data_IF_669844536824
#
_entry.id   IF_669844536824
#
_cell.length_a   1.000
_cell.length_b   1.000
_cell.length_c   1.000
_cell.angle_alpha   90.00
_cell.angle_beta   90.00
_cell.angle_gamma   90.00
#
_symmetry.space_group_name_H-M   'P 1'
#
loop_
_entity.id
_entity.type
_entity.pdbx_description
1 polymer ?
#
# COMPACT_ATOMS: atom_id res chain seq x y z
N UNK A 1 36.36 -5.28 13.11
CA UNK A 1 34.36 -4.36 13.11
C UNK A 1 33.77 -3.87 12.29
N UNK A 2 32.99 -3.91 11.11
CA UNK A 2 32.93 -3.33 10.05
C UNK A 2 31.27 -2.26 10.48
N UNK A 3 32.07 -1.08 11.19
CA UNK A 3 30.67 0.02 11.33
C UNK A 3 30.41 0.10 10.67
N UNK A 4 28.65 0.31 10.02
CA UNK A 4 27.84 0.68 8.88
C UNK A 4 27.44 2.20 9.48
N UNK A 5 27.07 3.09 8.41
CA UNK A 5 26.66 4.37 8.06
C UNK A 5 25.30 4.31 9.01
N UNK A 6 24.93 5.24 9.55
CA UNK A 6 23.72 5.53 10.17
C UNK A 6 22.28 5.65 9.20
N UNK A 7 22.80 5.45 7.63
CA UNK A 7 21.46 5.48 6.70
C UNK A 7 21.64 3.98 6.25
N UNK A 8 22.53 2.99 6.91
CA UNK A 8 22.21 1.94 6.08
C UNK A 8 21.74 1.00 7.50
N UNK A 9 21.56 0.99 8.63
CA UNK A 9 20.90 0.98 9.95
C UNK A 9 19.31 1.89 10.05
N UNK A 10 18.74 2.94 9.58
CA UNK A 10 17.89 3.08 8.97
C UNK A 10 17.36 2.63 8.30
N UNK A 11 17.53 2.28 7.04
CA UNK A 11 16.52 1.43 5.41
C UNK A 11 16.22 0.30 6.41
N UNK A 12 17.53 -0.55 6.96
CA UNK A 12 17.03 -2.05 7.60
C UNK A 12 16.05 -1.91 8.64
N UNK A 13 15.96 -0.62 9.48
CA UNK A 13 14.53 -1.13 10.41
C UNK A 13 13.41 -0.24 9.54
N UNK A 14 13.74 0.19 8.54
CA UNK A 14 12.24 0.57 7.56
C UNK A 14 11.62 -0.85 6.75
N UNK A 15 12.61 -1.36 6.30
CA UNK A 15 12.08 -2.36 5.73
C UNK A 15 11.16 -3.69 6.59
N UNK A 16 12.01 -3.88 7.89
CA UNK A 16 11.66 -4.09 9.24
C UNK A 16 10.51 -4.59 9.56
N UNK A 17 10.03 -2.91 9.52
CA UNK A 17 8.85 -2.23 9.77
C UNK A 17 7.73 -2.09 8.72
N UNK A 18 7.78 -2.22 7.32
CA UNK A 18 7.24 -2.53 6.59
C UNK A 18 6.74 -3.91 6.40
N UNK A 19 7.36 -4.93 6.39
CA UNK A 19 7.51 -6.16 6.65
C UNK A 19 6.31 -6.81 7.75
N UNK A 20 6.77 -5.62 9.05
CA UNK A 20 5.65 -6.23 9.91
C UNK A 20 4.57 -5.97 9.74
N UNK A 21 4.18 -4.82 9.00
CA UNK A 21 2.82 -3.98 8.62
C UNK A 21 2.21 -5.30 7.57
N UNK A 22 2.60 -5.52 6.71
CA UNK A 22 2.47 -6.96 5.44
C UNK A 22 1.78 -8.20 6.59
N UNK A 23 3.00 -8.70 6.85
CA UNK A 23 2.96 -9.44 8.44
C UNK A 23 4.02 -10.43 8.45
N UNK A 24 4.57 -10.66 9.57
CA UNK A 24 5.74 -11.37 9.91
C UNK A 24 5.85 -12.71 9.20
N UNK A 25 4.55 -13.81 9.34
CA UNK A 25 4.63 -15.02 8.61
C UNK A 25 4.47 -15.03 6.94
N UNK A 26 3.82 -13.87 6.26
CA UNK A 26 3.60 -14.02 4.99
C UNK A 26 4.92 -13.78 4.75
N UNK A 27 5.83 -13.01 5.50
CA UNK A 27 7.30 -12.89 5.09
C UNK A 27 8.06 -14.29 4.87
N UNK A 28 8.17 -14.95 6.44
CA UNK A 28 8.55 -16.34 6.84
C UNK A 28 7.88 -16.76 5.54
N UNK A 29 6.63 -17.16 4.83
CA UNK A 29 6.40 -18.27 3.86
C UNK A 29 7.16 -18.05 2.53
N UNK A 30 7.02 -16.44 2.59
CA UNK A 30 7.73 -15.75 0.57
C UNK A 30 8.91 -16.89 1.11
N UNK A 31 10.03 -16.34 2.30
CA UNK A 31 11.00 -16.76 2.16
C UNK A 31 11.62 -17.71 1.83
N UNK A 32 11.05 -18.77 2.96
CA UNK A 32 11.00 -20.33 2.72
C UNK A 32 10.31 -21.17 1.67
N UNK A 33 9.25 -20.55 0.73
CA UNK A 33 9.18 -20.68 -0.50
C UNK A 33 10.41 -20.99 -1.49
N UNK A 34 10.56 -19.23 -1.60
CA UNK A 34 11.78 -18.63 -2.34
C UNK A 34 12.84 -19.54 -2.68
N UNK A 35 13.34 -19.58 -0.99
CA UNK A 35 14.98 -19.93 -0.60
C UNK A 35 14.90 -21.52 0.19
N UNK A 36 13.86 -22.17 0.08
CA UNK A 36 13.63 -23.55 0.79
C UNK A 36 14.93 -24.77 0.62
N UNK A 37 16.40 -24.24 -0.28
CA UNK A 37 17.29 -24.84 0.34
C UNK A 37 17.89 -24.68 1.73
N UNK A 38 17.68 -23.33 1.93
CA UNK A 38 18.01 -22.52 3.22
C UNK A 38 17.42 -22.61 4.74
N UNK A 39 15.87 -23.42 4.47
CA UNK A 39 14.81 -23.46 5.21
C UNK A 39 15.08 -23.79 6.39
N UNK A 40 16.04 -24.34 6.91
CA UNK A 40 16.58 -24.82 8.25
C UNK A 40 17.48 -23.59 8.37
N UNK A 41 18.19 -22.77 7.98
CA UNK A 41 19.15 -21.82 8.32
C UNK A 41 18.19 -20.52 8.48
N UNK A 42 17.18 -20.34 8.01
CA UNK A 42 16.51 -19.30 7.96
C UNK A 42 15.50 -19.83 9.34
N UNK A 43 14.95 -20.69 9.23
CA UNK A 43 14.06 -21.10 10.68
C UNK A 43 14.82 -20.81 12.03
N UNK A 44 16.45 -20.97 11.93
CA UNK A 44 17.45 -21.31 13.02
C UNK A 44 17.80 -19.74 13.87
N UNK A 45 17.93 -18.65 12.47
CA UNK A 45 18.09 -17.53 13.06
C UNK A 45 17.42 -16.20 12.44
N UNK A 46 16.12 -16.76 12.04
CA UNK A 46 15.20 -15.90 12.16
C UNK A 46 14.14 -15.71 13.76
N UNK A 47 14.41 -16.24 14.48
CA UNK A 47 13.82 -16.10 15.83
C UNK A 47 14.51 -15.64 16.88
N UNK A 48 15.89 -15.34 16.27
CA UNK A 48 17.14 -14.45 16.81
C UNK A 48 17.03 -12.51 17.00
N UNK A 49 16.88 -11.62 17.81
CA UNK A 49 16.86 -10.64 17.48
C UNK A 49 18.31 -9.66 16.33
N UNK A 50 18.69 -10.44 15.22
CA UNK A 50 19.99 -10.22 14.42
C UNK A 50 20.24 -9.11 13.18
N UNK A 51 18.80 -8.11 13.69
CA UNK A 51 19.00 -7.22 12.18
C UNK A 51 19.73 -6.09 12.98
N UNK A 52 19.95 -5.97 14.31
CA UNK A 52 20.80 -4.90 15.47
C UNK A 52 22.30 -5.18 14.85
N UNK A 53 23.09 -6.34 14.38
CA UNK A 53 24.47 -6.85 14.20
C UNK A 53 24.61 -6.79 12.43
N UNK A 54 25.34 -6.23 11.75
CA UNK A 54 26.20 -6.96 10.48
C UNK A 54 26.30 -8.16 10.39
N UNK A 55 25.39 -9.39 9.99
CA UNK A 55 25.76 -10.50 9.93
C UNK A 55 25.43 -11.20 8.07
N UNK A 56 26.01 -11.80 7.42
CA UNK A 56 25.71 -12.34 6.29
C UNK A 56 23.92 -12.69 6.11
N UNK A 57 23.77 -13.42 7.43
CA UNK A 57 21.99 -13.25 7.60
C UNK A 57 21.20 -12.41 7.58
N UNK A 58 21.86 -11.12 7.94
CA UNK A 58 20.75 -9.71 7.99
C UNK A 58 20.89 -9.25 7.05
N UNK A 59 21.94 -9.25 6.14
CA UNK A 59 22.02 -8.82 4.62
C UNK A 59 21.64 -9.52 3.52
N UNK A 60 21.17 -10.83 3.70
CA UNK A 60 20.12 -11.62 3.30
C UNK A 60 18.79 -11.49 3.44
N UNK A 61 18.20 -10.77 4.92
CA UNK A 61 17.13 -10.88 5.25
C UNK A 61 16.50 -9.56 4.63
N UNK A 62 17.39 -8.09 4.40
CA UNK A 62 17.31 -6.70 3.87
C UNK A 62 17.19 -7.64 2.44
N UNK A 63 17.93 -8.20 1.52
CA UNK A 63 17.51 -8.11 0.16
C UNK A 63 16.31 -9.07 0.28
N UNK A 64 15.97 -10.31 0.72
CA UNK A 64 14.97 -11.07 0.82
C UNK A 64 13.64 -10.41 1.27
N UNK A 65 14.04 -9.37 2.50
CA UNK A 65 12.52 -7.97 2.47
C UNK A 65 12.38 -7.16 1.37
N UNK A 66 13.37 -6.57 0.46
CA UNK A 66 12.95 -6.13 -0.46
C UNK A 66 12.58 -6.57 -1.69
N UNK A 67 12.91 -7.80 -1.66
CA UNK A 67 11.84 -8.63 -2.97
C UNK A 67 10.96 -9.05 -2.48
N UNK A 68 10.79 -9.24 -1.37
CA UNK A 68 9.42 -9.44 -0.55
C UNK A 68 8.07 -8.16 -1.16
N UNK A 69 8.64 -7.10 -0.27
CA UNK A 69 8.33 -5.60 -0.39
C UNK A 69 7.79 -5.66 -2.15
N UNK A 70 8.80 -5.84 -2.91
CA UNK A 70 8.32 -5.85 -4.14
C UNK A 70 7.70 -6.91 -4.89
N UNK A 71 7.53 -7.97 -4.74
CA UNK A 71 6.74 -8.71 -4.78
C UNK A 71 5.04 -8.30 -5.32
N UNK A 72 4.58 -8.18 -6.06
CA UNK A 72 3.37 -7.71 -6.91
C UNK A 72 2.29 -7.97 -5.57
N UNK A 73 2.04 -8.92 -5.04
CA UNK A 73 0.73 -9.67 -4.18
C UNK A 73 0.89 -8.59 -3.05
N UNK A 74 2.28 -8.39 -2.49
CA UNK A 74 2.63 -7.82 -0.79
C UNK A 74 2.47 -6.35 -1.38
N UNK A 75 3.22 -5.94 -2.80
CA UNK A 75 3.08 -4.81 -3.24
C UNK A 75 2.14 -3.91 -3.12
N UNK A 76 1.11 -4.57 -3.53
CA UNK A 76 -0.70 -4.07 -3.33
C UNK A 76 -1.01 -4.45 -2.02
N UNK A 77 -0.80 -4.73 -1.39
CA UNK A 77 -0.90 -4.85 0.22
C UNK A 77 -0.18 -3.39 0.68
N UNK A 78 1.19 -3.15 0.61
CA UNK A 78 1.79 -2.25 1.15
C UNK A 78 1.34 -0.68 0.23
N UNK A 79 0.58 -0.71 -0.67
CA UNK A 79 0.27 0.14 -1.88
C UNK A 79 -1.14 0.09 -2.14
N UNK A 80 -1.82 -0.33 -1.25
CA UNK A 80 -3.27 -0.33 -1.89
C UNK A 80 -3.76 0.64 -2.82
N UNK A 81 -3.93 0.22 -3.80
CA UNK A 81 -4.61 1.35 -5.16
C UNK A 81 -6.08 1.74 -4.85
N UNK A 82 -6.21 3.22 -4.81
CA UNK A 82 -7.77 3.22 -4.46
C UNK A 82 -7.80 4.36 -5.38
N UNK A 83 -9.14 4.67 -5.76
CA UNK A 83 -9.84 5.44 -6.41
C UNK A 83 -10.32 6.46 -5.59
N UNK A 84 -9.60 7.30 -5.93
CA UNK A 84 -9.95 8.82 -5.34
C UNK A 84 -10.55 9.78 -5.95
N UNK A 85 -11.95 10.47 -5.83
CA UNK A 85 -13.04 11.39 -6.92
C UNK A 85 -13.26 12.49 -5.19
N UNK A 86 -14.01 13.62 -6.03
CA UNK A 86 -14.64 14.18 -5.55
C UNK A 86 -16.00 14.96 -5.96
N UNK A 87 -16.75 14.98 -5.40
CA UNK A 87 -18.23 15.20 -5.78
C UNK A 87 -18.88 16.45 -6.94
N UNK A 88 -18.14 17.66 -6.24
CA UNK A 88 -18.09 19.02 -6.52
C UNK A 88 -17.01 20.14 -7.14
N UNK A 89 -17.29 20.95 -7.62
CA UNK A 89 -16.00 21.81 -8.29
C UNK A 89 -15.42 22.22 -6.80
N UNK A 90 -16.67 22.77 -6.12
CA UNK A 90 -16.06 23.31 -5.01
C UNK A 90 -15.35 22.30 -3.50
N UNK A 91 -15.26 21.38 -4.07
CA UNK A 91 -14.56 20.04 -3.30
C UNK A 91 -12.98 19.96 -3.79
N UNK A 92 -12.56 20.37 -4.74
CA UNK A 92 -11.73 20.46 -5.28
C UNK A 92 -10.52 20.71 -4.59
N UNK A 93 -10.46 21.56 -3.76
CA UNK A 93 -9.49 21.97 -2.37
C UNK A 93 -8.73 21.05 -1.84
N UNK A 94 -10.20 21.07 -1.24
CA UNK A 94 -10.26 19.65 -0.18
C UNK A 94 -9.41 18.06 -1.16
N UNK A 95 -9.88 17.82 -2.06
CA UNK A 95 -9.14 16.80 -2.94
C UNK A 95 -8.26 16.74 -2.94
N UNK A 96 -7.80 17.91 -3.51
CA UNK A 96 -5.62 18.01 -3.21
C UNK A 96 -5.25 17.67 -2.50
N UNK A 97 -5.92 18.18 -1.30
CA UNK A 97 -5.18 18.18 0.13
C UNK A 97 -5.12 16.56 0.75
N UNK A 98 -6.25 15.83 0.08
CA UNK A 98 -6.81 14.47 0.67
C UNK A 98 -5.81 13.45 -0.19
N UNK A 99 -5.62 13.73 -1.60
CA UNK A 99 -4.47 13.20 -2.59
C UNK A 99 -3.38 13.50 -1.55
N UNK A 100 -2.54 14.48 -1.26
CA UNK A 100 -1.26 14.71 -0.82
C UNK A 100 -1.29 14.05 0.37
N UNK A 101 -2.04 13.65 1.31
CA UNK A 101 -2.43 13.67 2.48
C UNK A 101 -2.18 12.29 2.28
N UNK A 102 -2.74 11.40 1.43
CA UNK A 102 -2.85 9.61 1.00
C UNK A 102 -1.40 8.96 0.34
N UNK A 103 -0.51 9.73 0.11
CA UNK A 103 0.35 9.90 -1.02
C UNK A 103 0.93 10.15 0.14
N UNK A 104 1.57 11.09 1.34
CA UNK A 104 2.16 11.01 1.94
C UNK A 104 2.53 10.06 3.17
N UNK A 105 1.43 9.27 2.98
CA UNK A 105 1.18 7.99 3.82
C UNK A 105 1.64 6.62 3.01
N UNK A 106 2.13 6.67 1.61
CA UNK A 106 2.37 5.38 0.83
C UNK A 106 1.51 5.01 0.20
N UNK A 107 0.19 5.35 0.19
CA UNK A 107 -0.95 4.85 -0.72
C UNK A 107 -0.84 5.41 -2.26
N UNK A 108 -1.35 5.28 -3.05
CA UNK A 108 -1.13 5.63 -4.21
C UNK A 108 -2.78 6.19 -5.17
N UNK A 109 -3.18 6.90 -4.82
CA UNK A 109 -4.51 7.00 -5.33
C UNK A 109 -4.72 7.21 -6.76
N UNK A 110 -5.66 6.59 -7.91
CA UNK A 110 -5.93 6.53 -9.00
C UNK A 110 -6.84 7.85 -9.09
N UNK A 111 -6.51 8.74 -9.35
CA UNK A 111 -7.62 10.13 -9.98
C UNK A 111 -7.84 10.57 -11.01
N UNK A 112 -8.88 9.85 -11.27
CA UNK A 112 -9.40 10.20 -12.96
C UNK A 112 -9.42 11.43 -13.36
N UNK A 113 -10.21 12.07 -12.57
CA UNK A 113 -10.69 13.24 -12.81
C UNK A 113 -9.19 14.62 -12.79
N UNK A 114 -8.61 14.20 -12.70
CA UNK A 114 -6.87 14.67 -12.44
C UNK A 114 -6.04 14.77 -14.37
N UNK A 115 -6.87 13.18 -14.81
CA UNK A 115 -6.29 13.08 -16.02
C UNK A 115 -7.28 13.78 -16.92
N UNK A 116 -8.13 13.31 -17.13
CA UNK A 116 -9.72 14.24 -18.06
C UNK A 116 -9.61 15.70 -17.21
N UNK A 117 -9.43 16.67 -18.35
CA UNK A 117 -10.17 18.14 -17.91
C UNK A 117 -11.78 17.88 -18.32
N UNK A 118 -12.40 16.94 -18.21
CA UNK A 118 -14.08 16.61 -18.81
C UNK A 118 -14.35 15.71 -17.74
N UNK A 119 -14.72 16.17 -16.63
CA UNK A 119 -15.62 15.82 -15.49
C UNK A 119 -16.65 15.43 -15.96
N UNK A 120 -17.32 14.73 -16.69
CA UNK A 120 -18.80 14.66 -16.98
C UNK A 120 -18.78 13.95 -19.15
N UNK A 121 -18.13 13.74 -19.64
CA UNK A 121 -17.59 12.62 -20.49
C UNK A 121 -18.08 11.44 -20.54
N UNK A 122 -18.75 10.46 -21.44
CA UNK A 122 -18.92 9.19 -21.34
C UNK A 122 -17.60 8.19 -20.85
N UNK A 123 -16.66 8.83 -21.79
CA UNK A 123 -15.10 8.31 -21.52
C UNK A 123 -14.40 8.22 -20.14
N UNK A 124 -14.77 9.83 -19.44
CA UNK A 124 -14.36 10.02 -17.97
C UNK A 124 -15.22 8.70 -17.35
N UNK A 125 -16.81 8.35 -17.27
CA UNK A 125 -17.45 7.56 -16.53
C UNK A 125 -17.23 6.25 -16.81
N UNK A 126 -16.81 5.59 -18.24
CA UNK A 126 -16.34 4.45 -18.47
C UNK A 126 -14.74 4.09 -17.70
N UNK A 127 -13.47 5.22 -17.53
CA UNK A 127 -12.42 4.75 -17.36
C UNK A 127 -12.85 4.83 -15.62
N UNK A 128 -13.59 5.75 -14.92
CA UNK A 128 -14.24 5.78 -13.41
C UNK A 128 -14.28 4.58 -13.02
N UNK A 129 -15.81 3.67 -13.92
CA UNK A 129 -16.26 2.50 -13.76
C UNK A 129 -14.91 1.18 -13.76
N UNK A 130 -14.37 1.57 -14.54
CA UNK A 130 -13.21 0.18 -14.81
C UNK A 130 -12.18 0.34 -13.86
N UNK A 131 -11.62 1.87 -13.28
CA UNK A 131 -10.77 1.52 -12.69
C UNK A 131 -11.35 1.39 -10.98
N UNK A 132 -12.99 1.81 -10.67
CA UNK A 132 -13.82 1.34 -9.49
C UNK A 132 -13.75 -0.10 -9.18
N UNK A 133 -14.11 -0.98 -10.70
CA UNK A 133 -14.11 -2.25 -10.62
C UNK A 133 -13.11 -2.96 -10.37
N UNK A 134 -11.86 -2.34 -10.86
CA UNK A 134 -10.61 -3.55 -10.72
C UNK A 134 -10.07 -3.50 -9.29
N UNK A 135 -10.18 -2.17 -8.55
CA UNK A 135 -9.64 -1.37 -7.18
C UNK A 135 -11.15 -1.97 -6.09
N UNK A 136 -12.02 -1.82 -6.43
CA UNK A 136 -12.88 -2.04 -5.48
C UNK A 136 -12.72 -1.55 -4.08
N UNK A 137 -11.90 -0.33 -3.99
CA UNK A 137 -12.12 0.78 -3.16
C UNK A 137 -11.65 1.91 -3.37
N UNK A 138 -13.28 2.65 -3.40
CA UNK A 138 -13.83 4.24 -3.70
C UNK A 138 -13.64 5.09 -2.54
N UNK A 139 -12.74 6.38 -2.28
CA UNK A 139 -12.76 7.47 -1.60
C UNK A 139 -13.22 8.53 -2.33
N UNK A 140 -14.45 8.79 -1.50
CA UNK A 140 -15.14 10.24 -2.14
C UNK A 140 -14.94 11.41 -0.92
N UNK A 141 -14.33 12.33 -1.68
CA UNK A 141 -13.92 13.83 -1.02
C UNK A 141 -15.40 14.56 -1.43
N UNK A 142 -16.11 14.58 -0.47
CA UNK A 142 -17.73 15.38 -0.32
C UNK A 142 -18.66 14.45 0.12
N UNK A 143 -19.78 14.40 -0.82
CA UNK A 143 -21.24 13.04 -0.50
C UNK A 143 -20.91 12.38 -1.23
N UNK A 144 -21.08 11.00 -0.55
CA UNK A 144 -20.78 9.68 -0.81
C UNK A 144 -22.06 8.85 -1.01
N UNK A 145 -23.25 9.86 -1.30
CA UNK A 145 -24.68 8.68 -1.09
C UNK A 145 -25.15 8.43 -2.75
N UNK A 146 -24.67 9.58 -3.36
CA UNK A 146 -24.69 9.01 -5.29
C UNK A 146 -23.83 7.67 -5.59
N UNK A 147 -22.19 7.70 -5.34
CA UNK A 147 -21.24 6.61 -5.13
C UNK A 147 -21.93 5.50 -4.97
N UNK A 148 -22.70 5.62 -3.67
CA UNK A 148 -22.87 4.16 -2.75
C UNK A 148 -24.12 3.38 -3.51
N UNK A 149 -25.23 4.72 -3.69
CA UNK A 149 -26.17 4.08 -5.19
C UNK A 149 -25.86 3.39 -6.18
N UNK A 150 -24.35 4.02 -6.84
CA UNK A 150 -24.49 3.49 -8.37
C UNK A 150 -23.43 2.29 -7.93
N UNK A 151 -22.37 1.78 -6.79
CA UNK A 151 -21.56 1.12 -7.24
C UNK A 151 -21.67 0.17 -5.85
N UNK A 152 -23.01 0.10 -5.04
CA UNK A 152 -22.82 -0.31 -3.65
C UNK A 152 -22.57 -2.15 -3.19
N UNK A 153 -22.96 -2.53 -4.18
CA UNK A 153 -23.04 -4.02 -4.17
C UNK A 153 -21.55 -4.89 -4.18
N UNK A 154 -20.50 -3.93 -5.00
CA UNK A 154 -19.21 -4.75 -4.93
C UNK A 154 -17.86 -3.75 -4.83
N UNK A 155 -18.55 -2.86 -4.51
CA UNK A 155 -17.42 -1.27 -4.45
C UNK A 155 -17.43 -1.00 -2.42
N UNK A 156 -16.53 -0.85 -2.17
CA UNK A 156 -16.18 -0.10 -1.19
C UNK A 156 -16.56 1.23 -0.95
N UNK A 157 -17.59 1.93 -0.38
CA UNK A 157 -17.26 3.57 -0.91
C UNK A 157 -16.86 3.98 0.43
N UNK A 158 -16.12 5.19 0.92
CA UNK A 158 -15.75 5.84 1.83
C UNK A 158 -15.84 7.67 1.59
N UNK A 159 -16.30 7.58 2.49
CA UNK A 159 -15.92 9.25 2.57
C UNK A 159 -14.41 9.72 2.66
N UNK A 160 -13.79 10.40 2.25
CA UNK A 160 -12.64 11.24 2.80
C UNK A 160 -12.90 11.36 4.35
N UNK A 161 -11.87 11.11 4.79
CA UNK A 161 -11.29 11.75 6.41
C UNK A 161 -10.10 11.21 6.68
N UNK A 162 -9.54 12.18 7.10
CA UNK A 162 -8.37 11.97 8.62
C UNK A 162 -8.67 11.10 8.65
N UNK A 163 -7.56 9.80 8.69
CA UNK A 163 -6.86 8.73 8.91
C UNK A 163 -7.47 7.52 8.29
N UNK A 164 -8.04 7.88 7.07
CA UNK A 164 -8.94 6.47 6.24
C UNK A 164 -8.27 5.72 5.34
N UNK A 165 -6.38 6.09 5.81
CA UNK A 165 -5.71 4.90 5.53
C UNK A 165 -5.23 3.80 5.99
N UNK A 166 -5.72 4.05 7.45
CA UNK A 166 -5.68 3.41 8.28
C UNK A 166 -6.87 2.16 8.33
N UNK A 167 -7.90 2.54 7.87
CA UNK A 167 -8.97 1.57 7.68
C UNK A 167 -8.83 0.78 6.65
N UNK A 168 -8.46 1.60 4.98
CA UNK A 168 -7.92 1.10 3.92
C UNK A 168 -6.63 -0.03 3.71
N UNK A 169 -5.96 0.17 4.83
CA UNK A 169 -4.62 -0.90 5.06
C UNK A 169 -5.05 -2.19 6.02
N UNK A 170 -6.58 -2.31 7.02
CA UNK A 170 -6.97 -3.22 7.32
C UNK A 170 -7.91 -3.96 6.48
N UNK A 171 -8.49 -3.20 5.63
CA UNK A 171 -9.27 -4.02 4.81
C UNK A 171 -8.49 -4.92 3.72
N UNK A 172 -7.20 -4.66 3.34
CA UNK A 172 -6.47 -5.52 2.16
C UNK A 172 -5.57 -6.74 3.28
N UNK A 173 -4.97 -6.13 4.36
CA UNK A 173 -4.65 -7.19 5.31
C UNK A 173 -5.12 -8.25 5.71
#
# INVERSE_FOLDING_TARGET
MIKYSKDECKRANDIKYQISKIGNHKFYDFVVGRYGQKRDWVRKNFSKSLLLKKTKFRDFLIEAGIEFLNDKQNYDIMHPTIVLVYNHEQDYSSFLSAKESIENQGMFPICPQLATKLPNSELYNFFLDKFINEHKILIVVGEVAEYKAKYGDGVIVFGYRKGIYHEILRLKG
#
